data_IF_747949483418
#
_entry.id   IF_747949483418
#
_cell.length_a   1.000
_cell.length_b   1.000
_cell.length_c   1.000
_cell.angle_alpha   90.00
_cell.angle_beta   90.00
_cell.angle_gamma   90.00
#
_symmetry.space_group_name_H-M   'P 1'
#
loop_
_entity.id
_entity.type
_entity.pdbx_description
1 polymer ?
#
# COMPACT_ATOMS: atom_id res chain seq x y z
N UNK A 1 16.49 25.56 39.36
CA UNK A 1 17.21 24.89 40.21
C UNK A 1 16.62 23.01 40.01
N UNK A 2 17.64 22.08 39.44
CA UNK A 2 17.31 21.14 39.22
C UNK A 2 16.51 20.26 38.19
N UNK A 3 17.29 20.11 37.25
CA UNK A 3 17.53 19.44 36.33
C UNK A 3 18.64 18.47 36.45
N UNK A 4 18.87 17.46 37.15
CA UNK A 4 19.46 16.25 37.65
C UNK A 4 18.79 14.90 37.21
N UNK A 5 19.82 14.29 36.79
CA UNK A 5 19.91 12.46 36.38
C UNK A 5 18.94 12.17 35.12
N UNK A 6 19.32 12.67 34.00
CA UNK A 6 18.79 10.97 33.05
C UNK A 6 19.67 10.06 33.18
N UNK A 7 18.88 8.67 33.52
CA UNK A 7 19.93 7.35 34.13
C UNK A 7 20.62 7.18 32.46
N UNK A 8 21.98 6.64 33.47
CA UNK A 8 23.20 6.08 32.38
C UNK A 8 22.46 5.31 31.43
N UNK A 9 22.84 4.96 30.18
CA UNK A 9 23.06 3.60 30.02
C UNK A 9 23.04 2.62 30.06
N UNK A 10 22.53 1.52 30.50
CA UNK A 10 23.04 0.15 30.99
C UNK A 10 23.97 -0.55 29.70
N UNK A 11 24.42 -1.33 29.57
CA UNK A 11 25.26 -2.03 28.81
C UNK A 11 24.24 -2.32 28.11
N UNK A 12 24.71 -2.62 26.59
CA UNK A 12 23.41 -3.03 25.11
C UNK A 12 23.81 -4.52 25.54
N UNK A 13 23.07 -5.68 25.99
CA UNK A 13 23.11 -6.97 25.97
C UNK A 13 23.49 -7.36 24.73
N UNK A 14 24.44 -8.42 24.43
CA UNK A 14 25.06 -8.40 22.55
C UNK A 14 24.63 -9.10 21.86
N UNK A 15 24.23 -8.34 20.74
CA UNK A 15 22.61 -8.55 19.11
C UNK A 15 23.40 -9.83 19.33
N UNK A 16 21.84 -10.16 19.35
CA UNK A 16 21.43 -11.73 18.81
C UNK A 16 21.81 -11.43 17.18
N UNK A 17 22.57 -12.42 16.71
CA UNK A 17 22.30 -12.64 15.40
C UNK A 17 21.09 -13.14 14.68
N UNK A 18 20.60 -11.54 14.18
CA UNK A 18 19.42 -11.93 13.69
C UNK A 18 19.87 -13.06 12.23
N UNK A 19 18.93 -13.82 12.25
CA UNK A 19 18.87 -15.09 11.50
C UNK A 19 18.81 -14.32 10.44
N UNK A 20 19.39 -14.39 9.11
CA UNK A 20 19.02 -14.00 7.61
C UNK A 20 17.61 -15.10 6.64
N UNK A 21 16.55 -14.88 7.31
CA UNK A 21 15.68 -15.80 6.80
C UNK A 21 15.88 -14.48 5.67
N UNK A 22 16.23 -15.15 4.46
CA UNK A 22 15.67 -14.99 3.14
C UNK A 22 14.20 -15.02 2.91
N UNK A 23 13.07 -14.64 2.96
CA UNK A 23 11.93 -14.24 2.81
C UNK A 23 12.14 -15.15 1.70
N UNK A 24 11.18 -16.38 1.37
CA UNK A 24 10.73 -17.20 0.25
C UNK A 24 10.45 -16.57 -0.81
N UNK A 25 11.04 -16.38 -2.09
CA UNK A 25 10.36 -15.66 -3.41
C UNK A 25 9.35 -15.88 -3.82
N UNK A 26 8.34 -15.32 -3.45
CA UNK A 26 6.73 -15.39 -4.13
C UNK A 26 7.01 -15.15 -4.88
N UNK A 27 6.62 -16.20 -5.95
CA UNK A 27 6.49 -16.20 -7.04
C UNK A 27 5.13 -15.60 -7.44
N UNK A 28 5.21 -15.02 -7.88
CA UNK A 28 4.21 -13.97 -8.52
C UNK A 28 2.84 -14.92 -9.13
N UNK A 29 2.36 -15.56 -8.55
CA UNK A 29 1.04 -16.49 -9.22
C UNK A 29 0.22 -15.51 -9.13
N UNK A 30 0.17 -14.83 -9.78
CA UNK A 30 -1.23 -13.61 -9.82
C UNK A 30 -2.02 -13.85 -10.91
N UNK A 31 -2.91 -14.20 -10.66
CA UNK A 31 -4.14 -14.83 -11.83
C UNK A 31 -4.52 -13.71 -12.28
N UNK A 32 -3.97 -12.21 -11.97
CA UNK A 32 -4.63 -11.47 -12.59
C UNK A 32 -3.56 -10.89 -13.79
N UNK A 33 -2.13 -11.14 -13.26
CA UNK A 33 -1.24 -10.88 -14.53
C UNK A 33 -1.31 -11.89 -15.14
N UNK A 34 -1.75 -13.17 -15.23
CA UNK A 34 -1.75 -14.63 -16.25
C UNK A 34 -2.31 -14.49 -16.94
N UNK A 35 -3.51 -13.71 -16.25
CA UNK A 35 -5.45 -13.44 -17.70
C UNK A 35 -4.69 -12.28 -18.53
N UNK A 36 -4.13 -11.21 -18.01
CA UNK A 36 -3.56 -9.93 -18.58
C UNK A 36 -2.62 -10.07 -19.91
N UNK A 37 -1.49 -11.10 -19.32
CA UNK A 37 -0.65 -11.70 -20.77
C UNK A 37 -1.52 -12.74 -21.55
N UNK A 38 -2.10 -13.45 -21.12
CA UNK A 38 -2.92 -14.03 -21.78
C UNK A 38 -3.99 -13.19 -23.23
N UNK A 39 -4.02 -12.40 -23.10
CA UNK A 39 -5.01 -11.70 -23.62
C UNK A 39 -6.18 -11.54 -23.23
N UNK A 40 -6.42 -12.10 -21.90
CA UNK A 40 -7.99 -12.40 -21.43
C UNK A 40 -8.56 -11.48 -21.09
N UNK A 41 -9.65 -11.29 -20.83
CA UNK A 41 -10.58 -10.16 -20.43
C UNK A 41 -10.33 -10.15 -18.82
N UNK A 42 -9.80 -9.34 -18.09
CA UNK A 42 -9.89 -8.59 -17.16
C UNK A 42 -10.89 -8.00 -16.93
N UNK A 43 -11.80 -8.68 -15.08
CA UNK A 43 -12.58 -7.66 -14.59
C UNK A 43 -12.57 -7.38 -13.03
N UNK A 44 -11.77 -5.85 -13.34
CA UNK A 44 -11.52 -5.06 -12.34
C UNK A 44 -12.79 -4.29 -11.62
N UNK A 45 -13.09 -4.14 -10.43
CA UNK A 45 -14.06 -3.35 -9.90
C UNK A 45 -13.42 -2.37 -8.86
N UNK A 46 -13.75 -1.01 -8.86
CA UNK A 46 -13.52 -0.54 -7.67
C UNK A 46 -14.52 -0.48 -6.72
N UNK A 47 -14.13 -0.67 -5.18
CA UNK A 47 -14.23 -0.35 -4.64
C UNK A 47 -14.06 0.42 -3.38
N UNK A 48 -14.70 1.77 -3.14
CA UNK A 48 -14.15 2.80 -1.82
C UNK A 48 -14.31 2.48 -0.63
N UNK A 49 -12.61 2.59 0.60
CA UNK A 49 -12.67 2.04 1.66
C UNK A 49 -13.47 2.63 2.37
N UNK A 50 -14.13 2.54 3.60
CA UNK A 50 -14.84 2.74 4.42
C UNK A 50 -14.52 3.87 5.16
N UNK A 51 -15.21 4.82 5.57
CA UNK A 51 -15.25 6.09 6.85
C UNK A 51 -14.97 6.08 7.81
N UNK A 52 -15.34 4.72 8.24
CA UNK A 52 -15.20 4.15 9.89
C UNK A 52 -14.27 2.90 9.75
N UNK A 53 -13.88 2.69 11.37
CA UNK A 53 -12.95 1.56 11.46
C UNK A 53 -13.65 -0.02 11.19
N UNK A 54 -14.77 0.06 11.07
CA UNK A 54 -15.48 -1.03 11.09
C UNK A 54 -14.87 -1.46 9.06
N UNK A 55 -14.40 -3.00 8.96
CA UNK A 55 -14.11 -3.75 8.04
C UNK A 55 -15.27 -4.72 7.38
N UNK A 56 -16.44 -5.13 8.51
CA UNK A 56 -16.88 -6.20 8.35
C UNK A 56 -18.13 -6.17 6.90
N UNK A 57 -18.75 -5.19 6.28
CA UNK A 57 -19.66 -5.11 5.48
C UNK A 57 -18.86 -4.67 4.12
N UNK A 58 -17.48 -4.23 4.26
CA UNK A 58 -16.61 -3.90 3.34
C UNK A 58 -16.03 -5.85 2.26
N UNK A 59 -15.97 -6.18 3.52
CA UNK A 59 -15.06 -7.89 3.07
C UNK A 59 -16.57 -8.47 2.65
N UNK A 60 -17.43 -8.32 3.35
CA UNK A 60 -18.28 -9.03 2.86
C UNK A 60 -18.74 -8.37 1.52
N UNK A 61 -18.89 -7.13 0.91
CA UNK A 61 -19.01 -6.65 -0.33
C UNK A 61 -18.26 -7.42 -1.50
N UNK A 62 -16.61 -7.49 -1.19
CA UNK A 62 -15.87 -7.36 -1.74
C UNK A 62 -15.60 -9.87 -2.00
N UNK A 63 -15.89 -10.26 -0.85
CA UNK A 63 -16.32 -11.77 -1.31
C UNK A 63 -17.64 -11.78 -2.32
N UNK A 64 -18.55 -11.06 -2.25
CA UNK A 64 -19.69 -11.18 -3.03
C UNK A 64 -18.91 -10.42 -4.55
N UNK A 65 -18.30 -9.84 -4.86
CA UNK A 65 -17.83 -9.70 -6.06
C UNK A 65 -16.86 -10.72 -6.70
N UNK A 66 -16.29 -10.83 -5.44
CA UNK A 66 -15.02 -11.96 -6.26
C UNK A 66 -15.97 -13.01 -6.45
N UNK A 67 -17.02 -13.52 -5.74
CA UNK A 67 -17.70 -14.83 -5.91
C UNK A 67 -18.35 -14.34 -7.49
N UNK A 68 -18.90 -13.04 -8.03
CA UNK A 68 -19.29 -13.21 -9.38
C UNK A 68 -18.40 -12.90 -10.14
N UNK A 69 -17.07 -13.40 -9.90
CA UNK A 69 -16.10 -13.35 -11.20
C UNK A 69 -15.32 -12.06 -11.05
N UNK A 70 -15.36 -10.99 -10.21
CA UNK A 70 -14.17 -9.89 -10.30
C UNK A 70 -12.74 -10.71 -9.53
N UNK A 71 -11.86 -10.10 -10.72
CA UNK A 71 -10.44 -10.64 -10.83
C UNK A 71 -9.52 -9.78 -10.04
N UNK A 72 -9.91 -8.19 -9.38
CA UNK A 72 -9.36 -7.67 -8.50
C UNK A 72 -10.50 -6.70 -8.25
N UNK A 73 -9.69 -6.15 -6.97
CA UNK A 73 -10.56 -4.75 -6.45
C UNK A 73 -9.37 -4.13 -6.69
N UNK A 74 -9.85 -2.96 -6.96
CA UNK A 74 -9.12 -1.48 -6.87
C UNK A 74 -9.69 -0.54 -5.84
N UNK A 75 -8.84 0.10 -5.26
CA UNK A 75 -9.29 0.70 -3.94
C UNK A 75 -8.74 1.96 -3.73
N UNK A 76 -10.06 3.01 -3.91
CA UNK A 76 -9.44 4.12 -3.78
C UNK A 76 -8.88 5.12 -2.54
N UNK A 77 -7.39 5.80 -2.81
CA UNK A 77 -7.29 6.55 -2.03
C UNK A 77 -7.78 7.88 -1.70
N UNK A 78 -8.43 8.06 -0.39
CA UNK A 78 -8.79 8.94 -0.24
C UNK A 78 -9.87 9.59 -1.46
N UNK A 79 -10.42 9.25 -2.45
CA UNK A 79 -10.97 10.13 -3.31
C UNK A 79 -11.66 11.56 -2.79
N UNK A 80 -11.69 12.46 -3.91
CA UNK A 80 -12.15 14.05 -3.43
C UNK A 80 -10.91 14.71 -2.58
N UNK A 81 -10.07 14.54 -1.86
CA UNK A 81 -9.14 14.15 -0.99
C UNK A 81 -9.92 13.96 0.93
N UNK A 82 -10.92 13.76 0.66
CA UNK A 82 -11.59 13.22 1.54
C UNK A 82 -11.24 12.00 2.47
N UNK A 83 -10.64 11.74 4.32
CA UNK A 83 -10.17 11.31 4.45
C UNK A 83 -10.70 9.46 4.57
N UNK A 84 -10.33 8.25 4.47
CA UNK A 84 -11.35 7.25 4.09
C UNK A 84 -10.16 6.47 4.76
N UNK A 85 -10.64 5.33 5.59
CA UNK A 85 -9.50 4.45 5.86
C UNK A 85 -8.35 3.97 4.62
N UNK A 86 -7.17 4.03 4.77
CA UNK A 86 -6.27 3.70 3.87
C UNK A 86 -6.53 2.93 3.19
N UNK A 87 -6.00 3.25 2.25
CA UNK A 87 -6.16 1.82 0.52
C UNK A 87 -5.71 0.47 0.96
N UNK A 88 -3.94 1.00 1.20
CA UNK A 88 -3.04 0.27 1.58
C UNK A 88 -3.32 -0.86 2.14
N UNK A 89 -3.94 -0.64 3.49
CA UNK A 89 -4.34 -1.53 4.37
C UNK A 89 -5.32 -1.93 4.23
N UNK A 90 -6.23 -1.72 3.13
CA UNK A 90 -7.79 -2.32 3.57
C UNK A 90 -7.02 -3.63 2.27
N UNK A 91 -6.08 -3.14 1.54
CA UNK A 91 -5.70 -3.81 0.52
C UNK A 91 -4.90 -5.21 0.81
N UNK A 92 -4.22 -5.10 1.79
CA UNK A 92 -3.32 -5.73 2.62
C UNK A 92 -4.66 -7.21 3.61
N UNK A 93 -5.56 -6.20 4.19
CA UNK A 93 -7.01 -7.22 4.65
C UNK A 93 -7.50 -7.92 3.59
N UNK A 94 -7.65 -7.26 2.40
CA UNK A 94 -8.71 -8.19 1.42
C UNK A 94 -7.62 -9.67 0.99
N UNK A 95 -6.30 -8.63 0.56
CA UNK A 95 -5.33 -9.94 0.26
C UNK A 95 -5.47 -11.07 1.09
N UNK A 96 -5.35 -10.60 2.48
CA UNK A 96 -4.57 -11.71 3.26
C UNK A 96 -6.03 -12.77 3.42
N UNK A 97 -6.84 -12.00 3.89
CA UNK A 97 -8.23 -12.77 3.72
C UNK A 97 -9.34 -13.42 3.43
N UNK A 98 -9.39 -12.63 1.58
CA UNK A 98 -9.88 -13.57 0.23
C UNK A 98 -8.74 -14.08 -0.08
N UNK A 99 -7.45 -14.37 -0.45
CA UNK A 99 -6.35 -14.20 -1.50
C UNK A 99 -7.19 -13.54 -2.76
N UNK A 100 -7.62 -12.41 -2.80
CA UNK A 100 -7.75 -12.00 -3.91
C UNK A 100 -6.84 -10.80 -4.47
N UNK A 101 -6.67 -10.74 -5.18
CA UNK A 101 -6.07 -9.23 -6.12
C UNK A 101 -6.37 -8.09 -5.59
N UNK A 102 -5.82 -7.24 -5.23
CA UNK A 102 -5.86 -6.27 -4.41
C UNK A 102 -4.82 -5.14 -4.92
N UNK A 103 -5.53 -3.89 -5.66
CA UNK A 103 -4.76 -2.92 -6.36
C UNK A 103 -5.21 -1.62 -5.84
N UNK A 104 -4.25 -0.82 -4.44
CA UNK A 104 -4.50 -0.20 -3.77
C UNK A 104 -4.40 1.18 -4.85
N UNK A 105 -4.88 2.37 -4.78
CA UNK A 105 -4.54 3.43 -5.04
C UNK A 105 -3.39 3.97 -4.71
N UNK A 106 -2.73 4.60 -4.78
CA UNK A 106 -1.19 5.64 -3.98
C UNK A 106 -1.29 6.75 -4.91
N UNK A 107 -1.92 7.46 -4.39
CA UNK A 107 -1.85 9.60 -4.14
C UNK A 107 -0.60 10.02 -3.79
N UNK A 108 -0.17 10.76 -4.70
CA UNK A 108 1.14 11.80 -4.48
C UNK A 108 0.53 13.31 -3.56
N UNK A 109 -0.56 13.09 -3.15
CA UNK A 109 -1.18 14.18 -2.56
C UNK A 109 -0.75 14.15 -0.83
N UNK A 110 -0.64 13.28 0.04
CA UNK A 110 -1.06 12.94 1.61
C UNK A 110 0.86 12.57 1.88
N UNK A 111 1.68 12.30 0.94
CA UNK A 111 3.17 11.21 1.18
C UNK A 111 4.11 11.99 0.80
N UNK A 112 5.45 12.06 1.62
CA UNK A 112 6.48 12.19 1.38
C UNK A 112 7.17 10.95 0.93
N UNK A 113 8.30 11.48 0.09
CA UNK A 113 9.40 9.96 -0.11
C UNK A 113 9.13 8.75 1.11
N UNK A 114 9.79 9.21 2.08
CA UNK A 114 10.03 8.16 3.30
C UNK A 114 9.04 7.38 3.54
N UNK A 115 7.47 8.21 3.26
CA UNK A 115 6.27 7.48 3.68
C UNK A 115 5.76 6.73 2.67
N UNK A 116 6.30 7.07 1.69
CA UNK A 116 5.91 6.39 0.07
C UNK A 116 6.54 5.32 0.15
N UNK A 117 7.98 5.62 0.65
CA UNK A 117 8.81 4.09 0.93
C UNK A 117 8.69 3.27 2.02
N UNK A 118 8.04 3.29 2.84
CA UNK A 118 8.13 2.74 4.14
C UNK A 118 6.34 2.05 3.44
N UNK A 119 5.49 2.44 3.04
CA UNK A 119 4.13 2.11 2.37
C UNK A 119 4.31 0.85 1.52
N UNK A 120 5.47 0.83 0.50
CA UNK A 120 5.53 0.51 -0.74
C UNK A 120 6.22 -1.37 -0.13
N UNK A 121 7.34 -0.95 0.48
CA UNK A 121 8.35 -1.96 1.99
C UNK A 121 6.95 -2.80 2.48
N UNK A 122 5.90 -2.19 2.96
CA UNK A 122 5.15 -2.85 3.64
C UNK A 122 4.10 -3.72 3.13
N UNK A 123 3.12 -3.03 1.94
CA UNK A 123 2.72 -3.51 0.34
C UNK A 123 3.77 -5.20 0.27
N UNK A 124 4.99 -4.64 -0.24
CA UNK A 124 5.28 -5.94 -0.35
C UNK A 124 5.52 -6.73 0.99
N UNK A 125 5.71 -6.89 1.70
CA UNK A 125 6.06 -7.40 2.85
C UNK A 125 4.55 -8.30 2.87
N UNK A 126 3.45 -7.63 2.80
CA UNK A 126 2.48 -8.44 3.08
C UNK A 126 1.35 -9.31 1.89
N UNK A 127 2.16 -9.13 0.51
CA UNK A 127 2.35 -9.64 -0.47
C UNK A 127 1.02 -9.27 -1.66
N UNK A 128 1.06 -7.71 -1.03
CA UNK A 128 0.39 -6.78 -2.51
C UNK A 128 1.39 -6.76 -3.07
N UNK A 129 1.52 -6.73 -4.53
CA UNK A 129 2.36 -6.71 -5.60
C UNK A 129 1.58 -5.67 -6.53
N UNK A 130 0.49 -5.12 -6.55
CA UNK A 130 -0.44 -4.30 -7.70
C UNK A 130 -0.48 -2.84 -6.89
N UNK A 131 -0.54 -1.61 -7.28
CA UNK A 131 -0.31 -0.33 -6.71
C UNK A 131 -0.82 0.41 -8.22
N UNK A 132 -2.03 1.36 -7.90
CA UNK A 132 -2.04 2.15 -8.78
C UNK A 132 -1.36 3.73 -8.49
N UNK A 133 -0.59 3.98 -9.44
CA UNK A 133 -0.06 5.10 -8.96
C UNK A 133 -0.51 6.69 -9.32
N UNK A 134 -1.14 7.46 -8.89
CA UNK A 134 -1.99 8.29 -9.09
C UNK A 134 -1.68 9.94 -8.57
N UNK A 135 -1.30 11.15 -8.97
CA UNK A 135 -1.17 12.24 -8.63
C UNK A 135 -1.58 12.75 -7.40
N UNK A 136 -3.27 12.29 -7.36
CA UNK A 136 -4.53 12.52 -6.89
C UNK A 136 -4.90 14.07 -6.68
N UNK A 137 -6.04 13.62 -6.21
CA UNK A 137 -7.07 15.46 -6.51
C UNK A 137 -6.91 16.15 -5.61
N UNK A 138 -6.98 17.65 -5.63
CA UNK A 138 -6.50 18.68 -5.13
C UNK A 138 -7.79 18.87 -3.88
N UNK A 139 -7.02 19.17 -3.03
CA UNK A 139 -7.63 19.58 -1.37
C UNK A 139 -8.50 20.62 -2.04
N UNK A 140 -9.66 20.45 -1.33
CA UNK A 140 -11.12 21.69 -1.41
C UNK A 140 -9.95 22.67 -1.11
N UNK A 141 -10.74 23.77 -1.64
CA UNK A 141 -10.42 25.07 -0.65
C UNK A 141 -10.64 25.40 0.24
N UNK A 142 -12.41 24.81 1.34
CA UNK A 142 -12.65 24.66 2.28
C UNK A 142 -11.82 24.34 3.19
N UNK A 143 -10.91 23.45 2.56
CA UNK A 143 -10.51 22.29 3.93
C UNK A 143 -8.52 22.70 3.93
N UNK A 144 -8.23 23.81 3.25
CA UNK A 144 -6.66 24.30 2.50
C UNK A 144 -6.03 24.72 4.36
N UNK A 145 -6.85 25.21 5.03
CA UNK A 145 -6.31 25.55 6.00
C UNK A 145 -5.78 24.21 7.08
N UNK A 146 -7.14 23.27 7.14
CA UNK A 146 -6.57 22.24 8.04
C UNK A 146 -5.80 21.18 7.43
N UNK A 147 -5.55 20.85 5.80
CA UNK A 147 -5.07 19.97 5.44
C UNK A 147 -3.67 20.73 4.44
N UNK A 148 -2.78 20.22 4.35
CA UNK A 148 -1.28 20.08 3.63
C UNK A 148 -0.89 19.15 2.86
N UNK A 149 -0.93 19.68 1.63
CA UNK A 149 -0.59 18.80 0.51
C UNK A 149 0.81 18.54 0.64
N UNK A 150 1.36 17.58 0.51
CA UNK A 150 2.58 17.37 0.13
C UNK A 150 3.20 17.51 -1.60
N UNK A 151 2.75 16.45 -2.36
CA UNK A 151 2.60 16.20 -4.04
C UNK A 151 4.27 16.66 -3.80
N UNK A 152 5.38 15.67 -3.35
CA UNK A 152 6.49 15.57 -3.95
C UNK A 152 7.05 14.85 -5.24
N UNK A 153 5.90 13.81 -5.31
CA UNK A 153 6.17 13.09 -6.72
C UNK A 153 4.39 13.92 -7.13
N UNK A 154 4.51 13.24 -8.79
CA UNK A 154 3.66 13.48 -9.46
C UNK A 154 3.37 11.72 -10.12
N UNK A 155 2.54 11.48 -10.41
CA UNK A 155 2.13 9.71 -10.91
C UNK A 155 3.68 9.02 -11.49
N UNK A 156 3.89 9.95 -12.30
CA UNK A 156 5.01 9.38 -13.44
C UNK A 156 6.02 9.68 -12.46
N UNK A 157 6.46 10.02 -11.28
CA UNK A 157 7.68 10.05 -10.83
C UNK A 157 7.46 9.07 -9.58
N UNK A 158 6.52 9.09 -9.57
CA UNK A 158 6.01 7.88 -8.09
C UNK A 158 5.78 6.85 -9.04
N UNK A 159 5.94 6.39 -10.37
CA UNK A 159 6.10 4.98 -11.22
C UNK A 159 7.41 4.74 -11.22
N UNK A 160 8.02 5.64 -11.57
CA UNK A 160 10.08 5.48 -12.11
C UNK A 160 10.44 5.81 -10.52
N UNK A 161 9.66 6.24 -9.39
CA UNK A 161 10.61 5.73 -8.05
C UNK A 161 10.61 4.33 -7.70
N UNK A 162 8.89 4.12 -7.86
CA UNK A 162 8.20 2.22 -7.26
C UNK A 162 9.40 1.37 -8.21
N UNK A 163 9.45 1.82 -9.36
CA UNK A 163 10.45 0.42 -10.40
C UNK A 163 12.02 0.60 -9.89
N UNK A 164 12.28 1.93 -9.28
CA UNK A 164 13.85 1.90 -9.10
C UNK A 164 14.13 1.49 -7.66
N UNK A 165 12.85 0.75 -7.25
CA UNK A 165 13.10 0.26 -5.35
C UNK A 165 13.55 -1.17 -5.69
N UNK A 166 13.07 -1.96 -7.49
CA UNK A 166 13.13 -2.92 -7.24
C UNK A 166 14.25 -3.70 -7.90
N UNK A 167 14.49 -4.78 -8.28
CA UNK A 167 15.92 -5.66 -8.48
C UNK A 167 16.54 -6.17 -7.41
N UNK A 168 17.58 -7.15 -7.98
CA UNK A 168 18.82 -7.55 -7.31
C UNK A 168 19.51 -7.07 -6.57
N UNK A 169 19.32 -6.95 -5.48
CA UNK A 169 20.44 -5.87 -4.47
C UNK A 169 19.67 -4.60 -4.10
N UNK A 170 18.26 -4.62 -4.62
CA UNK A 170 17.55 -3.33 -3.90
C UNK A 170 16.73 -4.07 -2.74
N UNK A 171 16.10 -2.90 -2.44
CA UNK A 171 14.71 -2.94 -1.23
C UNK A 171 14.01 -4.17 -1.64
N UNK A 172 13.26 -4.20 -2.67
CA UNK A 172 11.97 -5.32 -3.04
C UNK A 172 13.09 -6.21 -4.45
N UNK A 173 13.10 -7.40 -4.00
CA UNK A 173 13.29 -8.25 -4.94
C UNK A 173 12.82 -8.55 -6.02
N UNK A 174 11.87 -8.29 -6.51
CA UNK A 174 10.81 -7.97 -7.69
C UNK A 174 10.20 -6.68 -7.36
N UNK A 175 9.47 -5.90 -8.74
CA UNK A 175 8.50 -4.65 -8.85
C UNK A 175 7.76 -5.23 -8.30
N UNK A 176 6.77 -3.91 -7.61
CA UNK A 176 5.18 -4.27 -7.11
C UNK A 176 4.44 -3.45 -8.35
#
# INVERSE_FOLDING_TARGET
AELDALPQQTEAAPAAKLSTRTAPAVEKDDAFLRKLNAGEKVIAIELDSPRVADLGGYLDGARRLQAAGADLLTIADCPIAQARMDSSLVACRVHRELGMCALPHMTCRDRNLNATKALLLGLYAEGVREVLAITGDPIPTAERDEVKNVYQFNSRKLAQYIVSLAGEGREMPSPI
#
